data_IF_941002312657
#
_entry.id   IF_941002312657
#
_cell.length_a   1.000
_cell.length_b   1.000
_cell.length_c   1.000
_cell.angle_alpha   90.00
_cell.angle_beta   90.00
_cell.angle_gamma   90.00
#
_symmetry.space_group_name_H-M   'P 1'
#
loop_
_entity.id
_entity.type
_entity.pdbx_description
1 polymer ?
#
# COMPACT_ATOMS: atom_id res chain seq x y z
N UNK A 1 -1.96 -7.60 -28.91
CA UNK A 1 -2.36 -8.29 -28.31
C UNK A 1 -3.12 -7.70 -26.91
N UNK A 2 -3.91 -7.72 -26.21
CA UNK A 2 -4.36 -7.19 -24.88
C UNK A 2 -2.69 -7.71 -23.19
N UNK A 3 -2.33 -6.43 -22.48
CA UNK A 3 -1.51 -6.83 -21.59
C UNK A 3 -1.91 -5.75 -20.76
N UNK A 4 -1.68 -6.39 -19.52
CA UNK A 4 -2.00 -6.11 -18.27
C UNK A 4 -1.31 -4.80 -18.16
N UNK A 5 -2.48 -3.88 -17.76
CA UNK A 5 -1.70 -2.51 -17.29
C UNK A 5 -0.40 -2.41 -16.60
N UNK A 6 0.81 -1.28 -17.39
CA UNK A 6 1.13 -0.71 -16.51
C UNK A 6 1.10 0.59 -15.39
N UNK A 7 2.09 0.40 -14.04
CA UNK A 7 2.06 1.30 -13.34
C UNK A 7 2.26 2.55 -13.76
N UNK A 8 2.50 3.12 -15.00
CA UNK A 8 2.53 4.44 -15.90
C UNK A 8 1.30 4.42 -16.68
N UNK A 9 0.44 3.27 -16.87
CA UNK A 9 -1.10 3.09 -17.71
C UNK A 9 -1.75 3.08 -16.51
N UNK A 10 -1.69 2.56 -15.52
CA UNK A 10 -2.68 2.95 -14.36
C UNK A 10 -3.01 4.68 -13.87
N UNK A 11 -1.53 5.09 -13.51
CA UNK A 11 -1.40 6.45 -13.13
C UNK A 11 -2.23 7.20 -14.04
N UNK A 12 -2.06 7.17 -15.60
CA UNK A 12 -2.79 7.82 -16.40
C UNK A 12 -4.31 7.51 -16.46
N UNK A 13 -5.00 6.17 -15.81
CA UNK A 13 -6.47 6.05 -15.62
C UNK A 13 -6.95 7.28 -14.61
N UNK A 14 -5.88 6.90 -13.29
CA UNK A 14 -6.49 8.07 -12.68
C UNK A 14 -6.49 9.70 -12.45
N UNK A 15 -5.62 10.04 -13.55
CA UNK A 15 -5.12 11.38 -14.20
C UNK A 15 -6.62 11.87 -14.92
N UNK A 16 -6.98 10.49 -15.19
CA UNK A 16 -8.72 10.74 -16.67
C UNK A 16 -9.47 10.70 -15.42
N UNK A 17 -9.55 10.19 -14.28
CA UNK A 17 -10.67 10.26 -13.50
C UNK A 17 -10.64 11.21 -12.04
N UNK A 18 -9.38 12.02 -12.52
CA UNK A 18 -9.42 12.91 -11.32
C UNK A 18 -10.48 13.80 -11.24
N UNK A 19 -11.01 13.95 -9.45
CA UNK A 19 -12.53 14.29 -9.62
C UNK A 19 -12.16 16.15 -9.22
N UNK A 20 -11.16 16.45 -9.58
CA UNK A 20 -10.91 17.74 -9.52
C UNK A 20 -10.03 18.54 -10.89
N UNK A 21 -10.64 19.53 -10.95
CA UNK A 21 -10.50 20.32 -11.89
C UNK A 21 -8.71 21.16 -11.66
N UNK A 22 -8.08 21.36 -12.37
CA UNK A 22 -6.74 22.06 -12.32
C UNK A 22 -6.64 22.86 -11.30
N UNK A 23 -7.61 23.62 -10.71
CA UNK A 23 -7.45 24.58 -9.79
C UNK A 23 -7.77 24.27 -8.37
N UNK A 24 -8.17 22.90 -8.24
CA UNK A 24 -8.21 22.07 -7.18
C UNK A 24 -9.75 22.09 -6.99
N UNK A 25 -10.78 22.99 -8.20
CA UNK A 25 -12.80 22.60 -7.79
C UNK A 25 -13.26 21.45 -7.96
N UNK A 26 -13.93 20.75 -6.90
CA UNK A 26 -14.41 19.74 -6.91
C UNK A 26 -15.34 19.79 -8.26
N UNK A 27 -15.52 18.78 -9.27
CA UNK A 27 -16.27 17.78 -10.66
C UNK A 27 -17.49 17.87 -9.55
N UNK A 28 -18.47 17.92 -11.07
CA UNK A 28 -20.07 17.86 -10.71
C UNK A 28 -19.68 16.04 -9.99
N UNK A 29 -20.62 15.50 -9.83
CA UNK A 29 -20.53 14.14 -8.63
C UNK A 29 -21.03 13.12 -10.50
N UNK A 30 -22.04 13.34 -11.24
CA UNK A 30 -21.87 12.40 -12.39
C UNK A 30 -20.92 12.33 -13.04
N UNK A 31 -19.65 13.41 -13.00
CA UNK A 31 -18.56 13.10 -13.64
C UNK A 31 -16.96 12.28 -12.76
N UNK A 32 -17.54 12.17 -11.18
CA UNK A 32 -16.53 11.65 -10.61
C UNK A 32 -16.54 10.00 -10.70
N UNK A 33 -15.63 9.07 -10.60
CA UNK A 33 -15.27 7.90 -11.25
C UNK A 33 -14.53 7.17 -10.02
N UNK A 34 -15.10 6.22 -9.33
CA UNK A 34 -14.10 5.80 -8.76
C UNK A 34 -13.74 3.62 -9.53
N UNK A 35 -12.51 3.50 -9.60
CA UNK A 35 -11.94 2.35 -10.19
C UNK A 35 -12.04 1.70 -9.15
N UNK A 36 -12.69 0.40 -9.42
CA UNK A 36 -12.95 -0.69 -8.46
C UNK A 36 -11.33 -1.83 -8.47
N UNK A 37 -11.28 -1.80 -7.15
CA UNK A 37 -9.95 -3.15 -6.98
C UNK A 37 -10.59 -4.30 -6.15
N UNK A 38 -10.48 -5.31 -6.77
CA UNK A 38 -11.14 -6.99 -6.23
C UNK A 38 -9.81 -7.25 -5.99
N UNK A 39 -9.87 -8.25 -4.81
CA UNK A 39 -9.08 -9.24 -4.14
C UNK A 39 -9.30 -10.62 -4.94
N UNK A 40 -8.33 -10.86 -5.82
CA UNK A 40 -8.20 -12.59 -5.90
C UNK A 40 -7.71 -13.14 -4.96
N UNK A 41 -8.61 -14.61 -5.05
CA UNK A 41 -8.62 -15.81 -4.14
C UNK A 41 -8.08 -17.12 -5.21
N UNK A 42 -7.44 -18.02 -4.77
CA UNK A 42 -7.31 -19.23 -4.70
C UNK A 42 -8.98 -20.23 -5.17
N UNK A 43 -9.51 -20.83 -6.42
CA UNK A 43 -8.34 -20.61 -7.53
C UNK A 43 -9.14 -19.53 -8.64
N UNK A 44 -7.49 -18.92 -8.76
CA UNK A 44 -7.27 -17.61 -9.25
C UNK A 44 -8.01 -17.79 -10.51
N UNK A 45 -7.88 -18.73 -11.17
CA UNK A 45 -8.82 -19.15 -12.87
C UNK A 45 -10.60 -19.40 -12.60
N UNK A 46 -11.03 -19.38 -11.74
CA UNK A 46 -12.34 -19.12 -11.51
C UNK A 46 -12.72 -17.55 -11.48
N UNK A 47 -11.78 -16.53 -10.22
CA UNK A 47 -12.89 -15.79 -9.89
C UNK A 47 -12.18 -14.35 -10.62
N UNK A 48 -10.64 -15.03 -11.26
CA UNK A 48 -9.58 -13.81 -12.21
C UNK A 48 -10.80 -14.04 -13.62
N UNK A 49 -11.70 -15.18 -13.72
CA UNK A 49 -12.32 -15.26 -15.02
C UNK A 49 -13.58 -14.22 -15.24
N UNK A 50 -14.04 -14.02 -14.05
CA UNK A 50 -15.24 -13.14 -13.51
C UNK A 50 -15.04 -11.79 -13.39
N UNK A 51 -13.84 -11.48 -12.87
CA UNK A 51 -13.33 -10.04 -13.06
C UNK A 51 -12.69 -9.27 -13.92
N UNK A 52 -12.08 -10.50 -14.96
CA UNK A 52 -11.48 -9.62 -16.33
C UNK A 52 -12.42 -10.63 -17.35
N UNK A 53 -13.80 -10.88 -17.12
CA UNK A 53 -15.05 -10.69 -18.21
C UNK A 53 -15.90 -9.44 -18.03
N UNK A 54 -15.91 -9.45 -16.30
CA UNK A 54 -16.64 -7.86 -15.89
C UNK A 54 -15.99 -6.68 -16.74
N UNK A 55 -14.48 -6.51 -16.48
CA UNK A 55 -13.64 -5.70 -17.43
C UNK A 55 -13.81 -5.69 -18.84
N UNK A 56 -13.76 -6.45 -19.15
CA UNK A 56 -14.19 -6.67 -20.75
C UNK A 56 -15.42 -6.42 -21.34
N UNK A 57 -16.55 -6.34 -20.41
CA UNK A 57 -18.30 -5.91 -21.05
C UNK A 57 -17.84 -4.56 -21.61
N UNK A 58 -19.02 -4.51 -22.49
CA UNK A 58 -19.10 -3.36 -23.43
C UNK A 58 -18.39 -2.37 -23.74
N UNK A 59 -18.28 -1.21 -23.67
CA UNK A 59 -17.40 0.16 -24.01
C UNK A 59 -15.44 -0.72 -22.97
N UNK A 60 -15.91 -1.07 -21.84
CA UNK A 60 -15.02 -1.50 -21.07
C UNK A 60 -14.64 -0.63 -20.08
N UNK A 61 -14.24 -1.06 -19.05
CA UNK A 61 -14.05 -0.25 -17.39
C UNK A 61 -12.79 -0.82 -17.09
N UNK A 62 -11.51 0.40 -16.58
CA UNK A 62 -10.37 -0.08 -15.60
C UNK A 62 -10.95 -0.99 -14.56
N UNK A 63 -10.15 -2.33 -14.34
CA UNK A 63 -10.24 -2.67 -12.82
C UNK A 63 -9.00 -3.13 -12.57
N UNK A 64 -8.64 -3.07 -11.57
CA UNK A 64 -7.61 -3.96 -10.44
C UNK A 64 -7.97 -5.04 -9.77
N UNK A 65 -7.21 -5.94 -10.30
CA UNK A 65 -7.35 -7.47 -9.29
C UNK A 65 -6.47 -7.34 -8.58
N UNK A 66 -6.25 -7.47 -7.32
CA UNK A 66 -5.72 -7.14 -6.22
C UNK A 66 -5.21 -9.05 -5.38
N UNK A 67 -3.88 -8.90 -5.29
CA UNK A 67 -3.41 -10.28 -5.05
C UNK A 67 -2.80 -10.10 -3.58
N UNK A 68 -3.27 -10.40 -2.65
CA UNK A 68 -2.82 -10.19 -1.13
C UNK A 68 -1.90 -11.13 -0.65
N UNK A 69 -1.11 -10.66 0.00
CA UNK A 69 0.24 -11.56 0.89
C UNK A 69 -0.34 -13.05 1.00
N UNK A 70 -1.72 -12.90 1.72
CA UNK A 70 -2.22 -14.41 2.51
C UNK A 70 -2.50 -15.27 0.69
N UNK A 71 -3.22 -14.57 0.02
CA UNK A 71 -3.44 -15.72 -1.51
C UNK A 71 -1.96 -15.93 -2.29
N UNK A 72 -1.33 -15.08 -2.49
CA UNK A 72 0.33 -15.74 -2.95
C UNK A 72 0.89 -16.73 -2.29
N UNK A 73 0.82 -16.71 -1.11
CA UNK A 73 1.50 -17.78 -0.34
C UNK A 73 0.29 -19.06 -0.25
N UNK A 74 -0.74 -18.63 -0.57
CA UNK A 74 -1.18 -20.31 -0.68
C UNK A 74 -1.81 -20.89 -2.07
N UNK A 75 -1.44 -19.90 -3.13
CA UNK A 75 -1.29 -20.20 -4.41
C UNK A 75 0.27 -20.67 -4.41
N UNK A 76 1.13 -20.46 -3.82
CA UNK A 76 2.35 -20.84 -3.65
C UNK A 76 3.03 -21.65 -3.16
N UNK A 77 1.85 -22.52 -2.60
CA UNK A 77 2.56 -23.51 -1.61
C UNK A 77 2.53 -23.74 -0.40
N UNK A 78 2.90 -22.29 0.25
CA UNK A 78 3.34 -22.59 1.77
C UNK A 78 3.08 -23.34 2.77
N UNK A 79 3.88 -24.16 2.53
CA UNK A 79 3.23 -25.51 3.99
C UNK A 79 2.67 -25.48 4.97
N UNK A 80 2.33 -24.28 5.56
CA UNK A 80 1.02 -23.71 6.75
C UNK A 80 0.01 -24.07 6.45
N UNK A 81 0.02 -23.40 5.44
CA UNK A 81 -1.69 -23.33 4.24
C UNK A 81 -1.80 -24.76 3.32
N UNK A 82 -0.97 -25.45 2.82
CA UNK A 82 -1.09 -26.66 1.98
C UNK A 82 0.12 -27.70 2.24
N UNK A 83 0.29 -28.48 2.93
CA UNK A 83 0.90 -29.69 3.76
C UNK A 83 0.81 -30.56 2.43
N UNK A 84 2.09 -30.86 2.02
CA UNK A 84 2.49 -31.75 1.04
C UNK A 84 2.33 -33.22 1.64
N UNK A 85 1.84 -33.98 0.98
CA UNK A 85 1.54 -35.78 1.41
C UNK A 85 2.97 -36.02 2.12
N UNK A 86 2.90 -36.85 2.71
CA UNK A 86 3.92 -37.87 3.31
C UNK A 86 4.78 -37.69 2.49
N UNK A 87 6.70 -37.69 2.38
CA UNK A 87 7.38 -37.55 1.60
C UNK A 87 7.79 -36.81 0.30
N UNK A 88 7.12 -36.03 0.56
CA UNK A 88 7.14 -34.81 -0.37
C UNK A 88 6.98 -33.74 0.34
N UNK A 89 8.45 -33.09 0.00
CA UNK A 89 8.99 -31.50 0.27
C UNK A 89 8.80 -30.48 -0.48
N UNK A 90 8.32 -29.34 -0.09
CA UNK A 90 8.11 -28.37 -1.29
C UNK A 90 9.68 -27.35 -1.26
N UNK A 91 10.18 -27.28 -2.37
CA UNK A 91 11.44 -26.57 -2.60
C UNK A 91 11.51 -25.67 -2.38
N UNK A 92 12.60 -24.69 -1.67
CA UNK A 92 12.64 -23.90 -1.43
C UNK A 92 12.21 -22.36 -1.91
N UNK A 93 12.20 -22.60 -3.37
CA UNK A 93 13.20 -21.70 -4.48
C UNK A 93 11.76 -22.01 -5.49
N UNK A 94 11.40 -20.94 -6.24
CA UNK A 94 11.15 -19.44 -5.64
C UNK A 94 10.39 -19.52 -4.08
N UNK A 95 10.44 -18.28 -3.29
CA UNK A 95 9.76 -18.67 -2.08
C UNK A 95 8.20 -18.58 -2.21
N UNK A 96 7.53 -18.95 -1.51
CA UNK A 96 6.19 -19.35 -2.01
C UNK A 96 5.60 -17.76 -2.41
N UNK A 97 5.24 -16.75 -1.75
CA UNK A 97 5.01 -15.47 -2.07
C UNK A 97 5.16 -15.07 -3.78
N UNK A 98 6.20 -15.09 -3.84
CA UNK A 98 7.42 -14.91 -5.12
C UNK A 98 6.58 -16.06 -6.03
N UNK A 99 6.33 -17.32 -6.24
CA UNK A 99 5.39 -18.20 -6.70
C UNK A 99 3.98 -18.07 -7.25
N UNK A 100 3.34 -18.03 -5.84
CA UNK A 100 1.83 -17.63 -6.04
C UNK A 100 1.43 -16.34 -6.62
N UNK A 101 2.51 -15.09 -6.50
CA UNK A 101 2.54 -14.36 -7.61
C UNK A 101 2.18 -14.04 -8.81
N UNK A 102 3.32 -14.89 -9.48
CA UNK A 102 3.65 -15.73 -10.64
C UNK A 102 2.45 -16.07 -11.31
N UNK A 103 2.68 -17.29 -11.01
CA UNK A 103 1.37 -18.12 -10.85
C UNK A 103 0.23 -17.20 -10.85
N UNK A 104 -0.23 -16.43 -10.23
CA UNK A 104 -1.87 -15.48 -10.28
C UNK A 104 -1.46 -14.85 -12.00
N UNK A 105 -0.42 -14.22 -11.82
CA UNK A 105 -0.39 -13.36 -13.12
C UNK A 105 -0.39 -13.94 -14.15
N UNK A 106 0.16 -15.25 -14.52
CA UNK A 106 0.13 -15.73 -15.52
C UNK A 106 -1.13 -16.22 -15.99
N UNK A 107 -1.84 -16.72 -15.08
CA UNK A 107 -3.63 -16.84 -15.36
C UNK A 107 -4.42 -15.33 -15.95
N UNK A 108 -4.17 -14.93 -14.93
CA UNK A 108 -5.03 -13.68 -15.54
C UNK A 108 -4.24 -12.83 -16.87
N UNK A 109 -3.26 -12.83 -17.29
CA UNK A 109 -2.49 -12.85 -18.38
C UNK A 109 -3.26 -13.86 -19.32
N UNK A 110 -3.27 -15.06 -19.33
CA UNK A 110 -3.87 -15.76 -20.04
C UNK A 110 -5.50 -15.45 -20.32
N UNK A 111 -6.11 -14.96 -19.02
CA UNK A 111 -7.41 -14.87 -19.22
C UNK A 111 -7.64 -13.04 -20.02
N UNK A 112 -7.34 -12.15 -19.42
CA UNK A 112 -7.39 -11.07 -20.31
C UNK A 112 -7.04 -11.43 -22.10
N UNK A 113 -5.70 -12.08 -22.60
CA UNK A 113 -5.90 -12.45 -23.73
C UNK A 113 -7.33 -13.50 -24.57
N UNK A 114 -7.96 -14.17 -23.23
CA UNK A 114 -9.13 -15.05 -23.68
C UNK A 114 -10.39 -14.26 -24.20
N UNK A 115 -10.69 -13.02 -23.35
CA UNK A 115 -11.76 -12.51 -23.45
C UNK A 115 -11.24 -10.58 -23.76
N UNK A 116 -9.91 -10.36 -24.49
CA UNK A 116 -10.24 -9.01 -24.98
C UNK A 116 -9.93 -7.91 -23.71
N UNK A 117 -9.63 -8.40 -22.69
CA UNK A 117 -9.93 -7.12 -21.46
C UNK A 117 -8.82 -6.39 -21.88
N UNK A 118 -8.80 -5.21 -21.90
CA UNK A 118 -7.78 -4.17 -22.51
C UNK A 118 -7.25 -3.44 -21.32
N UNK A 119 -8.23 -2.97 -20.29
CA UNK A 119 -7.82 -1.84 -18.97
C UNK A 119 -7.97 -2.85 -17.31
N UNK A 120 -7.05 -3.95 -17.73
CA UNK A 120 -6.94 -4.53 -16.28
C UNK A 120 -5.48 -4.83 -15.47
N UNK A 121 -5.53 -4.01 -14.84
CA UNK A 121 -4.07 -3.95 -13.69
C UNK A 121 -3.98 -5.45 -12.38
N UNK A 122 -2.45 -5.78 -12.60
CA UNK A 122 -2.30 -6.19 -11.30
C UNK A 122 -1.64 -5.43 -10.03
N UNK A 123 -2.25 -5.45 -9.11
CA UNK A 123 -1.86 -4.82 -7.92
C UNK A 123 -1.25 -5.73 -6.59
N UNK A 124 -0.72 -5.04 -5.81
CA UNK A 124 -0.08 -5.84 -4.62
C UNK A 124 -1.06 -6.02 -3.12
N UNK A 125 -1.79 -6.60 -3.05
CA UNK A 125 -2.45 -6.11 -1.33
C UNK A 125 -2.29 -5.79 -0.25
N UNK A 126 -2.10 -5.43 0.89
CA UNK A 126 -1.74 -5.20 1.99
C UNK A 126 -0.81 -6.17 2.47
N UNK A 127 0.71 -5.80 2.35
CA UNK A 127 1.93 -6.72 2.50
C UNK A 127 1.98 -6.21 3.49
N UNK A 128 1.71 -6.88 4.65
CA UNK A 128 1.95 -6.41 6.40
C UNK A 128 3.89 -6.15 7.00
N UNK A 129 3.89 -5.10 7.16
CA UNK A 129 4.78 -4.73 7.78
C UNK A 129 4.95 -5.65 9.19
N UNK A 130 6.12 -5.96 9.70
CA UNK A 130 6.52 -6.70 11.27
C UNK A 130 5.57 -5.91 12.32
N UNK A 131 5.14 -6.80 13.10
CA UNK A 131 4.76 -6.03 14.58
C UNK A 131 5.58 -5.31 15.20
N UNK A 132 5.51 -3.93 15.13
CA UNK A 132 6.25 -3.35 16.53
C UNK A 132 5.83 -3.32 17.46
N UNK A 133 6.46 -3.83 18.37
CA UNK A 133 6.63 -4.10 20.12
C UNK A 133 7.32 -3.22 20.57
N UNK A 134 6.76 -1.75 21.03
CA UNK A 134 7.93 -1.26 21.81
C UNK A 134 8.80 -1.30 22.89
N UNK A 135 7.60 -2.50 24.04
CA UNK A 135 8.24 -3.17 25.07
C UNK A 135 9.43 -4.03 25.21
N UNK A 136 9.66 -4.67 23.34
CA UNK A 136 10.33 -5.56 23.30
C UNK A 136 11.33 -4.49 22.96
N UNK A 137 11.03 -3.79 21.87
CA UNK A 137 12.10 -3.36 21.25
C UNK A 137 12.80 -2.39 21.78
N UNK A 138 12.84 -1.05 23.22
CA UNK A 138 12.98 -0.62 23.32
C UNK A 138 14.03 -0.64 24.34
N UNK A 139 14.06 -1.87 24.87
CA UNK A 139 15.06 -2.96 26.02
C UNK A 139 15.87 -3.68 25.24
N UNK A 140 15.86 -3.97 24.38
CA UNK A 140 16.91 -4.94 23.78
C UNK A 140 18.10 -3.81 23.06
N UNK A 141 18.96 -4.48 23.34
CA UNK A 141 20.12 -3.56 22.89
C UNK A 141 20.50 -3.42 21.54
N UNK A 142 20.89 -2.15 21.07
CA UNK A 142 20.69 -1.91 19.70
C UNK A 142 22.66 -2.32 19.30
N UNK A 143 22.51 -3.36 18.47
CA UNK A 143 23.21 -4.26 17.27
C UNK A 143 24.22 -3.03 16.67
N UNK A 144 25.73 -2.56 17.31
CA UNK A 144 26.83 -2.18 16.11
C UNK A 144 26.75 -2.30 14.88
N UNK A 145 25.37 -2.21 13.63
CA UNK A 145 25.98 -2.78 12.73
C UNK A 145 25.85 -1.63 11.60
N UNK A 146 25.92 -1.59 10.29
CA UNK A 146 25.96 -0.65 9.14
C UNK A 146 24.28 -0.74 8.96
N UNK A 147 23.32 -1.90 9.41
CA UNK A 147 21.80 -1.43 9.17
C UNK A 147 21.18 -0.46 10.37
N UNK A 148 22.15 -0.66 11.50
CA UNK A 148 21.40 0.11 12.58
C UNK A 148 21.91 1.62 12.43
N UNK A 149 23.17 1.65 12.22
CA UNK A 149 23.58 3.23 11.82
C UNK A 149 22.64 3.72 10.05
N UNK A 150 22.21 3.13 9.22
CA UNK A 150 21.54 3.33 8.43
C UNK A 150 20.24 3.55 8.52
N UNK A 151 19.68 2.59 9.93
CA UNK A 151 18.44 2.82 10.48
C UNK A 151 18.18 4.12 11.20
N UNK A 152 18.92 4.45 12.13
CA UNK A 152 19.52 5.73 12.30
C UNK A 152 19.34 7.12 11.85
N UNK A 153 19.36 6.80 10.72
CA UNK A 153 19.83 8.46 9.71
C UNK A 153 18.46 8.21 8.95
N UNK A 154 17.71 7.27 8.86
CA UNK A 154 16.35 7.27 8.22
C UNK A 154 15.40 7.93 9.35
N UNK A 155 15.56 7.28 10.38
CA UNK A 155 14.68 8.22 11.31
C UNK A 155 14.69 9.49 11.43
N UNK A 156 16.01 10.20 11.31
CA UNK A 156 16.13 11.23 11.85
C UNK A 156 16.15 11.70 10.16
N UNK A 157 16.47 11.55 8.98
CA UNK A 157 15.53 12.48 7.89
C UNK A 157 13.75 12.45 7.80
N UNK A 158 13.54 11.67 8.62
CA UNK A 158 12.09 11.23 8.79
C UNK A 158 11.91 12.29 9.22
N UNK A 159 12.46 12.65 10.66
CA UNK A 159 11.75 13.67 11.53
C UNK A 159 12.85 15.21 11.43
N UNK A 160 13.69 15.27 10.61
CA UNK A 160 14.20 16.06 10.14
C UNK A 160 12.75 16.64 9.00
N UNK A 161 12.48 16.17 8.20
CA UNK A 161 11.39 16.56 7.43
C UNK A 161 9.86 16.64 7.61
N UNK A 162 9.56 16.19 8.99
CA UNK A 162 8.52 15.89 9.40
C UNK A 162 7.97 17.12 10.13
N UNK A 163 9.09 17.99 10.72
CA UNK A 163 8.95 19.31 11.65
C UNK A 163 7.75 20.21 11.03
N UNK A 164 8.19 20.51 9.53
CA UNK A 164 6.86 21.69 9.24
C UNK A 164 5.39 21.48 9.21
N UNK A 165 5.02 20.09 9.77
CA UNK A 165 3.62 19.90 9.34
C UNK A 165 3.22 18.59 10.70
N UNK A 166 4.57 18.42 11.84
CA UNK A 166 4.34 17.47 12.93
C UNK A 166 4.71 18.26 14.00
N UNK A 167 5.66 19.54 13.93
CA UNK A 167 6.14 20.73 14.98
C UNK A 167 7.56 19.63 15.19
N UNK A 168 8.48 20.17 16.13
CA UNK A 168 9.73 19.82 16.63
C UNK A 168 9.52 18.15 17.20
N UNK A 169 9.78 17.13 16.39
CA UNK A 169 9.67 15.49 17.23
C UNK A 169 11.01 15.43 17.97
N UNK A 170 10.96 15.01 19.35
CA UNK A 170 11.92 15.07 20.13
C UNK A 170 11.81 13.17 20.48
N UNK A 171 13.04 12.39 20.18
CA UNK A 171 13.06 11.08 20.67
C UNK A 171 13.74 10.98 21.87
N UNK A 172 13.30 10.35 23.07
CA UNK A 172 14.15 9.47 23.98
C UNK A 172 14.94 8.80 23.64
N UNK A 173 15.70 8.26 24.65
CA UNK A 173 16.77 7.32 24.03
C UNK A 173 15.83 6.04 24.03
N UNK A 174 15.17 5.35 24.64
CA UNK A 174 14.06 4.29 24.23
C UNK A 174 13.38 4.43 23.39
N UNK A 175 12.58 5.13 22.63
CA UNK A 175 11.91 5.60 21.33
C UNK A 175 13.10 5.11 20.54
N UNK A 176 13.84 6.43 20.50
CA UNK A 176 15.17 6.02 19.41
C UNK A 176 15.58 4.22 19.63
N UNK A 177 15.84 3.80 20.37
CA UNK A 177 16.53 2.35 19.82
C UNK A 177 15.62 1.48 19.61
N UNK A 178 14.16 1.83 20.17
CA UNK A 178 13.19 0.82 19.44
C UNK A 178 12.98 0.95 17.99
N UNK A 179 13.08 2.25 17.26
CA UNK A 179 12.96 1.92 16.32
C UNK A 179 13.80 2.06 15.02
N UNK A 180 15.19 2.49 15.43
CA UNK A 180 16.75 1.50 15.23
C UNK A 180 16.73 -0.22 14.91
N UNK A 181 15.86 -0.52 16.22
CA UNK A 181 16.44 -2.16 16.70
C UNK A 181 14.88 -2.75 15.45
N UNK A 182 14.04 -1.92 15.36
CA UNK A 182 12.77 -2.40 14.40
C UNK A 182 13.34 -2.14 12.90
N UNK A 183 14.28 -1.33 12.68
CA UNK A 183 14.60 -1.27 11.17
C UNK A 183 15.58 -2.48 10.79
N UNK A 184 16.25 -2.39 11.81
CA UNK A 184 17.84 -3.12 11.28
C UNK A 184 17.25 -4.62 11.87
N UNK A 185 15.82 -4.32 11.92
CA UNK A 185 15.68 -6.23 12.80
C UNK A 185 15.87 -7.54 11.63
N UNK A 186 15.96 -8.68 11.65
CA UNK A 186 15.90 -9.58 10.49
C UNK A 186 14.51 -9.58 10.18
N UNK A 187 13.19 -9.57 11.03
CA UNK A 187 12.30 -9.80 10.44
C UNK A 187 11.68 -8.45 9.26
N UNK A 188 11.98 -7.50 9.84
CA UNK A 188 12.28 -5.98 8.44
C UNK A 188 12.89 -6.34 7.44
N UNK A 189 13.98 -6.95 7.55
CA UNK A 189 14.56 -7.33 6.38
C UNK A 189 13.96 -8.13 5.21
N UNK A 190 13.66 -9.16 6.11
CA UNK A 190 12.93 -10.18 5.32
C UNK A 190 11.71 -9.54 4.47
N UNK A 191 10.96 -8.87 5.46
CA UNK A 191 9.48 -8.21 4.37
C UNK A 191 9.91 -7.31 3.27
N UNK A 192 11.54 -6.55 3.43
CA UNK A 192 11.43 -6.03 2.38
C UNK A 192 11.82 -6.51 1.38
N UNK A 193 12.89 -7.80 1.40
CA UNK A 193 13.34 -8.61 0.70
C UNK A 193 12.50 -9.17 -0.19
N UNK A 194 11.31 -9.68 0.39
CA UNK A 194 10.14 -10.50 0.21
C UNK A 194 9.00 -10.01 -1.12
N UNK A 195 8.68 -8.70 0.14
CA UNK A 195 8.29 -7.54 -0.96
C UNK A 195 8.64 -7.15 -2.02
N UNK A 196 9.54 -6.61 -2.07
CA UNK A 196 10.80 -6.31 -3.64
C UNK A 196 10.69 -7.44 -4.66
N UNK A 197 11.18 -8.90 -3.78
CA UNK A 197 11.31 -9.92 -4.69
C UNK A 197 9.76 -10.43 -5.73
N UNK A 198 8.62 -9.64 -4.82
CA UNK A 198 7.40 -10.23 -5.36
C UNK A 198 7.15 -9.01 -6.47
N UNK A 199 7.56 -7.81 -6.20
CA UNK A 199 7.69 -6.83 -6.93
C UNK A 199 8.46 -6.91 -8.50
N UNK A 200 9.38 -7.34 -8.47
CA UNK A 200 10.66 -7.70 -9.42
C UNK A 200 9.73 -9.00 -10.11
N UNK A 201 9.64 -10.06 -9.07
CA UNK A 201 8.80 -10.82 -10.14
C UNK A 201 7.69 -10.70 -11.13
N UNK A 202 6.72 -9.71 -10.67
CA UNK A 202 5.56 -9.77 -11.39
C UNK A 202 5.18 -8.34 -12.23
N UNK A 203 5.95 -7.37 -11.95
CA UNK A 203 6.25 -5.92 -12.09
C UNK A 203 4.62 -5.29 -12.06
N UNK A 204 4.15 -5.37 -10.63
CA UNK A 204 2.45 -5.11 -10.66
C UNK A 204 2.75 -3.46 -10.60
N UNK A 205 1.29 -3.23 -10.96
CA UNK A 205 1.05 -1.79 -11.32
C UNK A 205 0.71 -0.96 -10.19
N UNK A 206 0.27 -1.65 -9.43
CA UNK A 206 0.39 -1.19 -7.75
C UNK A 206 0.87 -1.71 -6.80
N UNK A 207 1.45 -1.47 -5.94
CA UNK A 207 1.65 -2.19 -4.39
C UNK A 207 1.72 -1.43 -3.26
N UNK A 208 1.19 -2.05 -2.47
CA UNK A 208 0.32 -1.62 -1.33
C UNK A 208 1.75 -2.29 0.31
N UNK A 209 1.90 -1.42 1.08
CA UNK A 209 2.51 -1.74 2.40
C UNK A 209 1.76 -1.37 3.40
N UNK A 210 1.04 -2.10 4.35
CA UNK A 210 0.28 -1.69 5.43
C UNK A 210 1.27 -1.26 6.48
N UNK A 211 1.51 0.09 6.95
CA UNK A 211 2.03 0.55 7.93
C UNK A 211 1.37 1.42 8.56
N UNK A 212 0.08 0.99 8.98
CA UNK A 212 -1.34 1.85 9.61
C UNK A 212 -0.77 1.89 11.11
N UNK A 213 -0.71 0.46 12.01
CA UNK A 213 0.20 0.12 12.88
C UNK A 213 1.21 0.43 13.36
N UNK A 214 2.37 1.33 12.87
CA UNK A 214 3.15 1.65 12.82
C UNK A 214 3.50 3.33 13.32
N UNK A 215 4.31 3.84 14.29
CA UNK A 215 4.08 5.14 14.83
C UNK A 215 4.67 5.87 13.96
N UNK A 216 4.10 7.11 13.42
CA UNK A 216 4.07 8.32 12.47
C UNK A 216 5.72 8.32 11.85
N UNK A 217 6.84 8.62 12.91
CA UNK A 217 7.67 8.48 11.96
C UNK A 217 8.71 7.56 11.23
N UNK A 218 7.98 6.07 12.04
CA UNK A 218 8.32 4.50 11.23
C UNK A 218 7.78 4.81 10.14
N UNK A 219 6.22 4.89 10.14
CA UNK A 219 5.39 4.79 9.31
C UNK A 219 6.42 6.01 7.01
N UNK A 220 6.55 7.24 7.98
CA UNK A 220 7.50 8.32 7.26
C UNK A 220 8.61 7.04 6.83
N UNK A 221 9.33 6.72 7.72
CA UNK A 221 10.73 5.79 7.26
C UNK A 221 10.71 4.29 6.45
N UNK A 222 9.70 3.84 6.96
CA UNK A 222 9.52 2.48 6.45
C UNK A 222 9.04 3.21 4.64
N UNK A 223 7.99 3.57 4.40
CA UNK A 223 7.05 3.64 3.41
C UNK A 223 8.64 4.48 2.03
N UNK A 224 9.12 5.09 2.89
CA UNK A 224 10.62 6.12 2.07
C UNK A 224 11.81 4.94 1.53
N UNK A 225 11.98 3.87 2.50
CA UNK A 225 12.75 3.15 2.14
C UNK A 225 12.26 2.21 1.38
N UNK A 226 10.60 1.78 1.29
CA UNK A 226 10.18 0.58 0.28
C UNK A 226 10.24 1.26 -0.54
N UNK A 227 10.02 2.79 -1.05
CA UNK A 227 9.78 3.67 -2.48
C UNK A 227 11.50 3.61 -2.87
N UNK A 228 12.29 3.98 -2.44
CA UNK A 228 14.03 3.96 -2.66
C UNK A 228 13.92 2.54 -3.00
N UNK A 229 13.88 1.63 -2.55
CA UNK A 229 14.37 0.33 -2.95
C UNK A 229 13.90 -0.02 -4.02
N UNK A 230 12.14 0.02 -4.60
CA UNK A 230 11.54 -0.61 -5.77
C UNK A 230 11.94 0.49 -6.74
N UNK A 231 13.01 1.97 -6.70
CA UNK A 231 13.22 2.74 -7.50
C UNK A 231 14.66 2.19 -8.11
N UNK A 232 15.30 3.21 -6.75
CA UNK A 232 16.75 2.88 -6.70
C UNK A 232 17.47 1.17 -6.94
N UNK A 233 16.77 0.62 -6.13
CA UNK A 233 17.75 -0.93 -5.95
C UNK A 233 17.03 -1.86 -7.24
N UNK A 234 16.05 -1.64 -7.24
CA UNK A 234 15.24 -2.60 -8.40
C UNK A 234 15.00 -1.89 -9.69
N UNK A 235 15.78 -0.50 -9.90
CA UNK A 235 15.69 0.16 -10.82
C UNK A 235 14.22 0.29 -11.33
N UNK A 236 12.95 0.08 -10.79
CA UNK A 236 11.62 -0.01 -11.29
C UNK A 236 11.10 1.34 -11.12
N UNK A 237 10.82 2.58 -12.03
CA UNK A 237 9.77 3.41 -11.69
C UNK A 237 8.79 3.20 -12.65
N UNK A 238 8.15 2.43 -12.62
CA UNK A 238 6.94 1.73 -12.99
C UNK A 238 5.66 1.75 -12.42
N UNK A 239 6.06 0.87 -11.31
CA UNK A 239 5.12 0.47 -10.31
C UNK A 239 4.43 1.62 -9.47
N UNK A 240 3.37 1.86 -8.97
CA UNK A 240 2.87 2.78 -7.92
C UNK A 240 3.05 2.20 -6.33
N UNK A 241 3.40 2.80 -5.91
CA UNK A 241 2.85 2.32 -4.15
C UNK A 241 2.38 3.26 -3.81
N UNK A 242 1.17 2.48 -3.34
CA UNK A 242 0.36 3.06 -2.12
C UNK A 242 1.21 2.84 -0.75
N UNK A 243 0.93 4.66 -0.43
CA UNK A 243 1.24 4.53 1.66
C UNK A 243 0.08 4.55 2.39
N UNK A 244 0.30 4.46 3.41
CA UNK A 244 -1.03 4.31 4.18
C UNK A 244 -0.95 5.23 5.65
N UNK A 245 -1.49 6.18 5.56
CA UNK A 245 -1.26 7.39 6.79
C UNK A 245 -2.59 6.78 7.79
N UNK A 246 -1.79 6.06 8.79
CA UNK A 246 -3.18 5.72 9.64
C UNK A 246 -3.80 6.93 10.84
N UNK A 247 -4.65 6.50 11.54
CA UNK A 247 -5.04 7.36 12.60
C UNK A 247 -3.80 7.51 13.59
N UNK A 248 -3.70 8.63 13.92
CA UNK A 248 -2.73 9.34 14.82
C UNK A 248 -2.51 8.51 17.09
N UNK A 249 -2.83 7.36 16.01
CA UNK A 249 -3.37 6.34 17.84
C UNK A 249 -2.03 5.62 18.21
N UNK A 250 -1.65 5.12 18.80
CA UNK A 250 -1.22 4.41 19.60
C UNK A 250 -0.88 2.84 18.71
N UNK A 251 0.01 2.32 18.77
CA UNK A 251 0.10 1.15 17.78
C UNK A 251 -0.93 -0.28 18.77
N UNK A 252 -2.09 -0.67 17.98
CA UNK A 252 -2.83 -1.49 18.95
C UNK A 252 -4.11 -1.55 19.16
N UNK A 253 -4.87 -0.35 19.63
CA UNK A 253 -6.14 -0.44 20.11
C UNK A 253 -7.02 0.18 18.70
N UNK A 254 -8.03 -0.36 18.56
CA UNK A 254 -9.14 0.04 18.18
C UNK A 254 -9.65 1.51 18.52
N UNK A 255 -9.07 2.00 17.85
CA UNK A 255 -9.50 3.94 17.77
C UNK A 255 -10.80 4.03 17.10
N UNK A 256 -11.98 4.71 17.88
CA UNK A 256 -12.79 5.12 17.29
C UNK A 256 -12.40 6.80 16.35
N UNK A 257 -13.12 5.99 15.13
CA UNK A 257 -13.08 6.99 14.12
C UNK A 257 -13.18 8.36 14.62
N UNK A 258 -12.48 9.61 14.47
CA UNK A 258 -12.88 10.77 15.10
C UNK A 258 -13.06 11.72 13.67
N UNK A 259 -13.85 12.40 13.44
CA UNK A 259 -14.16 13.37 12.59
C UNK A 259 -13.14 14.83 13.05
N UNK A 260 -12.17 15.10 11.63
CA UNK A 260 -11.48 15.95 11.91
C UNK A 260 -11.98 17.24 11.18
N UNK A 261 -11.90 18.73 11.92
CA UNK A 261 -12.89 19.82 11.43
C UNK A 261 -11.92 21.01 11.33
N UNK A 262 -12.38 21.97 9.99
CA UNK A 262 -11.46 23.26 10.10
C UNK A 262 -10.02 23.11 10.17
N UNK A 263 -9.23 23.59 11.54
CA UNK A 263 -7.89 23.50 10.98
C UNK A 263 -6.96 22.44 11.29
N UNK A 264 -7.64 21.24 12.19
CA UNK A 264 -7.11 20.49 12.62
C UNK A 264 -7.11 19.44 11.63
N UNK A 265 -8.68 19.77 10.30
CA UNK A 265 -8.44 19.06 9.01
C UNK A 265 -7.69 19.38 7.96
N UNK A 266 -7.29 20.48 7.81
CA UNK A 266 -6.43 21.52 7.17
C UNK A 266 -4.95 21.09 7.61
N UNK A 267 -4.82 21.15 9.03
CA UNK A 267 -3.01 20.43 9.27
C UNK A 267 -3.21 18.77 9.14
N UNK A 268 -3.95 18.01 9.41
CA UNK A 268 -4.02 16.66 8.69
C UNK A 268 -3.58 16.70 7.21
N UNK A 269 -4.14 17.31 6.17
CA UNK A 269 -4.32 17.39 4.98
C UNK A 269 -2.62 17.35 4.75
N UNK A 270 -2.20 18.73 5.21
CA UNK A 270 -0.86 18.83 5.14
C UNK A 270 -0.09 18.38 6.17
N UNK A 271 0.02 17.43 6.78
CA UNK A 271 0.37 16.31 7.01
C UNK A 271 0.62 14.86 6.24
N UNK A 272 -0.92 15.02 5.18
CA UNK A 272 -0.53 13.70 4.05
C UNK A 272 0.23 14.36 3.30
N UNK A 273 -0.02 15.34 2.89
CA UNK A 273 0.97 16.02 1.60
C UNK A 273 2.53 15.93 1.63
N UNK A 274 2.54 16.72 2.92
CA UNK A 274 3.92 16.59 3.80
C UNK A 274 4.78 14.62 3.43
N UNK A 275 3.54 13.92 3.85
CA UNK A 275 4.25 12.32 4.35
C UNK A 275 4.66 12.12 1.84
N UNK A 276 3.28 12.40 1.80
CA UNK A 276 3.43 11.96 0.17
C UNK A 276 4.82 12.78 -0.51
N UNK A 277 4.96 13.62 -0.24
CA UNK A 277 6.23 14.39 -0.99
C UNK A 277 7.87 13.49 -0.28
N UNK A 278 7.24 13.33 0.33
CA UNK A 278 8.72 13.02 1.84
C UNK A 278 9.35 11.39 0.65
N UNK A 279 7.94 10.56 1.09
CA UNK A 279 8.00 9.48 0.32
C UNK A 279 8.31 9.47 -0.92
N UNK A 280 7.59 9.97 -1.80
CA UNK A 280 7.59 9.77 -3.16
C UNK A 280 6.22 8.46 -3.59
N UNK A 281 5.49 8.01 -2.73
CA UNK A 281 4.33 7.14 -3.03
C UNK A 281 3.22 8.28 -3.96
N UNK A 282 3.02 7.11 -4.80
CA UNK A 282 1.95 7.60 -5.88
C UNK A 282 0.07 7.43 -5.34
N UNK A 283 0.29 6.76 -4.57
CA UNK A 283 -1.10 6.27 -4.17
C UNK A 283 -1.29 6.58 -2.37
N UNK A 284 -2.44 6.53 -2.03
CA UNK A 284 -2.32 7.16 -0.31
C UNK A 284 -3.49 6.41 0.32
N UNK A 285 -3.70 5.93 1.55
CA UNK A 285 -4.78 5.79 2.41
C UNK A 285 -5.09 6.41 3.63
N UNK A 286 -5.99 6.58 3.66
CA UNK A 286 -6.47 7.23 5.58
C UNK A 286 -7.69 6.80 5.96
N UNK A 287 -7.76 7.13 7.00
CA UNK A 287 -8.97 6.98 7.42
C UNK A 287 -9.82 7.88 7.55
N UNK A 288 -10.84 7.77 6.68
CA UNK A 288 -12.33 8.36 6.32
C UNK A 288 -13.61 7.97 7.35
N UNK A 289 -13.08 6.76 8.35
CA UNK A 289 -14.60 6.39 9.17
C UNK A 289 -15.17 5.31 8.75
N UNK A 290 -14.42 4.46 7.51
CA UNK A 290 -14.55 3.29 6.89
C UNK A 290 -14.12 2.02 7.78
N UNK A 291 -14.64 0.85 8.21
CA UNK A 291 -14.03 -0.18 8.59
C UNK A 291 -13.58 -1.64 7.83
N UNK A 292 -12.75 -2.01 8.62
CA UNK A 292 -12.55 -3.42 7.05
C UNK A 292 -13.64 -3.91 7.59
N UNK A 293 -14.35 -5.22 6.57
CA UNK A 293 -15.29 -6.43 6.73
C UNK A 293 -16.27 -5.97 7.22
N UNK A 294 -16.44 -4.64 7.57
CA UNK A 294 -18.09 -4.71 7.85
C UNK A 294 -18.95 -5.70 8.08
N UNK A 295 -20.09 -6.08 9.21
CA UNK A 295 -20.67 -7.01 9.01
C UNK A 295 -21.75 -6.85 7.96
N UNK A 296 -22.49 -8.01 7.20
CA UNK A 296 -23.63 -7.66 6.71
C UNK A 296 -24.64 -7.16 7.61
N UNK A 297 -25.11 -5.63 6.27
CA UNK A 297 -26.13 -4.73 6.67
C UNK A 297 -25.70 -4.29 7.75
N UNK A 298 -24.36 -3.99 8.03
CA UNK A 298 -23.88 -2.45 8.52
C UNK A 298 -23.61 -1.86 7.37
N UNK A 299 -23.91 -0.65 7.69
CA UNK A 299 -22.82 0.87 6.74
C UNK A 299 -22.15 1.76 7.72
N UNK A 300 -21.52 2.67 7.08
CA UNK A 300 -20.47 3.56 6.93
C UNK A 300 -20.66 4.33 5.98
N UNK A 301 -21.35 5.56 6.62
CA UNK A 301 -20.93 6.70 5.43
C UNK A 301 -19.36 7.42 5.68
N UNK A 302 -19.14 7.91 4.27
CA UNK A 302 -17.18 7.98 4.33
C UNK A 302 -17.12 9.71 5.09
N UNK A 303 -16.20 9.92 5.48
CA UNK A 303 -15.92 11.33 5.52
C UNK A 303 -15.84 12.36 4.34
N UNK A 304 -16.48 12.48 3.78
CA UNK A 304 -16.35 12.93 2.47
C UNK A 304 -15.87 14.53 2.52
N UNK A 305 -16.25 15.40 3.35
CA UNK A 305 -15.41 16.39 4.03
C UNK A 305 -13.86 16.13 3.87
N UNK A 306 -13.37 15.38 4.99
CA UNK A 306 -12.12 14.77 5.10
C UNK A 306 -11.64 14.52 3.69
N UNK A 307 -12.03 13.84 2.83
CA UNK A 307 -11.62 13.14 1.57
C UNK A 307 -11.50 14.50 0.49
N UNK A 308 -12.56 15.46 0.46
CA UNK A 308 -12.05 16.41 -0.63
C UNK A 308 -11.15 17.43 0.13
N UNK A 309 -10.93 18.01 1.31
CA UNK A 309 -9.78 18.80 1.33
C UNK A 309 -8.40 18.42 1.77
N UNK A 310 -8.23 16.73 1.61
CA UNK A 310 -7.07 16.33 1.79
C UNK A 310 -6.94 16.08 0.73
N UNK A 311 -7.31 15.33 -0.53
CA UNK A 311 -7.47 15.45 -1.82
C UNK A 311 -7.30 16.45 -2.56
N UNK A 312 -7.92 17.46 -2.42
CA UNK A 312 -7.36 19.11 -2.78
C UNK A 312 -5.85 19.30 -2.70
N UNK A 313 -5.93 19.06 -1.33
CA UNK A 313 -4.52 19.82 -0.86
C UNK A 313 -3.13 18.93 -1.59
N UNK A 314 -3.20 17.75 -1.28
CA UNK A 314 -2.59 17.20 -2.59
C UNK A 314 -2.72 17.11 -3.93
N UNK A 315 -3.18 17.58 -4.54
CA UNK A 315 -3.35 17.88 -5.98
C UNK A 315 -2.64 19.15 -6.03
N UNK A 316 -3.23 20.29 -5.05
CA UNK A 316 -2.50 21.62 -5.33
C UNK A 316 -1.21 21.50 -4.60
N UNK A 317 -0.44 20.52 -3.55
CA UNK A 317 0.58 20.92 -3.63
C UNK A 317 1.63 20.00 -3.41
N UNK A 318 1.18 18.58 -4.12
CA UNK A 318 2.33 17.53 -4.95
C UNK A 318 2.70 18.23 -6.52
N UNK A 319 1.13 18.62 -6.78
CA UNK A 319 1.28 19.22 -8.17
C UNK A 319 0.87 18.13 -9.25
N UNK A 320 -0.07 16.89 -8.60
CA UNK A 320 -0.16 16.01 -9.55
C UNK A 320 -1.78 15.28 -8.41
N UNK A 321 -2.29 14.37 -9.60
CA UNK A 321 -3.47 13.91 -8.56
C UNK A 321 -2.91 12.53 -7.86
N UNK A 322 -2.61 12.61 -6.83
CA UNK A 322 -2.59 11.73 -5.78
C UNK A 322 -3.84 10.37 -5.43
N UNK A 323 -3.98 9.10 -6.11
CA UNK A 323 -5.36 8.25 -6.13
C UNK A 323 -5.38 7.99 -4.35
N UNK A 324 -6.99 8.54 -3.95
CA UNK A 324 -7.08 7.50 -2.52
C UNK A 324 -7.30 6.25 -3.07
N UNK A 325 -7.02 5.58 -2.34
CA UNK A 325 -7.87 4.30 -2.29
C UNK A 325 -8.36 3.78 -0.72
N UNK A 326 -9.86 3.58 -1.12
CA UNK A 326 -10.66 3.34 0.15
C UNK A 326 -10.88 1.62 0.14
N UNK A 327 -10.58 1.22 1.64
CA UNK A 327 -10.29 0.15 2.10
C UNK A 327 -11.58 0.25 2.76
N UNK A 328 -12.03 -1.13 2.86
CA UNK A 328 -13.38 -1.88 3.77
C UNK A 328 -14.85 -1.37 2.98
N UNK A 329 -14.46 -1.24 1.54
CA UNK A 329 -15.65 -0.54 0.86
C UNK A 329 -16.69 -1.92 0.65
#
# INVERSE_FOLDING_TARGET
MPHLLTGRQLKKCFEIFCPFEKDGTLKPEDERVTILASNINPPVDLQGRAFVMAAAQGDQSPMIIQISYNSMNLAGGKATHFKPPAGVIRQNYPPPAVDGAKLTVEVLEHLINQYGAKYVAVSLDHFNVPKFNFDVLSKAPVKKSLESELAAVKIKDAIDFMEPAFGKIELDDKTLNAYVNFLSSPEYQEFKRDFLNVVAAVKPAWGMIDTERLPPVLVFAVTKDICDAIRKDLGNRDVMLEAELGATGQSGEEVEYVKLRGKDLENFAKQVALFIKYTGAEGISYPIGMVHAAKKGEKHEPDMEKLEVVQRTLLLEVGEYIPFAQHGG
#
